data_IF_475875744967
#
_entry.id   IF_475875744967
#
_cell.length_a   1.000
_cell.length_b   1.000
_cell.length_c   1.000
_cell.angle_alpha   90.00
_cell.angle_beta   90.00
_cell.angle_gamma   90.00
#
_symmetry.space_group_name_H-M   'P 1'
#
loop_
_entity.id
_entity.type
_entity.pdbx_description
1 polymer ?
#
# COMPACT_ATOMS: atom_id res chain seq x y z
N UNK A 1 6.56 -8.31 -8.77
CA UNK A 1 6.23 -9.31 -7.24
C UNK A 1 7.26 -8.49 -6.21
N UNK A 2 8.64 -8.68 -6.73
CA UNK A 2 9.70 -8.30 -5.84
C UNK A 2 9.86 -6.69 -5.16
N UNK A 3 9.29 -5.88 -6.82
CA UNK A 3 9.16 -4.63 -6.06
C UNK A 3 8.11 -3.50 -5.34
N UNK A 4 7.01 -4.84 -5.26
CA UNK A 4 5.45 -4.38 -4.26
C UNK A 4 6.10 -5.10 -2.79
N UNK A 5 6.41 -5.78 -2.57
CA UNK A 5 6.88 -6.07 -1.28
C UNK A 5 7.78 -5.91 -0.59
N UNK A 6 8.68 -4.77 -1.17
CA UNK A 6 9.79 -3.74 -0.83
C UNK A 6 9.41 -2.50 -0.53
N UNK A 7 8.39 -2.06 -1.50
CA UNK A 7 7.52 -0.61 -0.95
C UNK A 7 6.63 -0.78 -0.10
N UNK A 8 6.21 -1.88 0.30
CA UNK A 8 5.13 -2.26 1.30
C UNK A 8 5.79 -1.66 2.64
N UNK A 9 7.18 -2.91 2.56
CA UNK A 9 7.83 -2.78 3.75
C UNK A 9 8.23 -1.54 3.95
N UNK A 10 9.01 -0.73 3.68
CA UNK A 10 9.52 0.79 3.40
C UNK A 10 8.20 1.32 4.26
N UNK A 11 6.64 1.41 3.75
CA UNK A 11 5.83 1.83 4.58
C UNK A 11 5.85 1.68 5.74
N UNK A 12 5.55 0.21 5.79
CA UNK A 12 5.11 -0.35 6.93
C UNK A 12 6.54 0.12 8.13
N UNK A 13 7.63 0.40 7.91
CA UNK A 13 8.83 0.78 8.67
C UNK A 13 8.76 2.14 9.17
N UNK A 14 8.52 3.15 7.95
CA UNK A 14 8.20 4.67 8.04
C UNK A 14 6.92 4.67 9.31
N UNK A 15 5.79 4.06 9.32
CA UNK A 15 4.65 3.76 10.16
C UNK A 15 5.00 3.45 11.34
N UNK A 16 5.95 2.25 11.45
CA UNK A 16 6.33 1.90 13.08
C UNK A 16 7.51 2.68 13.63
N UNK A 17 8.26 3.67 12.54
CA UNK A 17 9.29 4.94 13.02
C UNK A 17 8.32 5.82 13.91
N UNK A 18 7.46 6.21 13.06
CA UNK A 18 6.47 7.19 13.31
C UNK A 18 5.09 7.32 14.66
N UNK A 19 5.14 5.66 14.91
CA UNK A 19 4.27 4.75 16.08
C UNK A 19 5.29 5.26 17.41
N UNK A 20 6.21 4.76 16.86
CA UNK A 20 7.59 4.44 17.62
C UNK A 20 7.96 5.85 18.76
N UNK A 21 8.26 7.24 17.62
CA UNK A 21 8.09 8.33 18.09
C UNK A 21 6.97 8.56 18.93
N UNK A 22 5.57 8.65 18.50
CA UNK A 22 4.42 8.79 18.87
C UNK A 22 4.36 8.41 20.66
N UNK A 23 4.59 6.85 20.36
CA UNK A 23 4.81 6.36 22.00
C UNK A 23 5.77 6.73 22.77
N UNK A 24 6.89 7.04 22.73
CA UNK A 24 8.07 7.86 23.39
C UNK A 24 7.91 9.38 23.54
N UNK A 25 7.00 10.12 22.80
CA UNK A 25 6.96 11.70 22.94
C UNK A 25 5.87 12.49 23.60
N UNK A 26 4.32 11.60 23.54
CA UNK A 26 3.40 12.00 23.30
C UNK A 26 2.60 11.32 24.27
N UNK A 27 2.48 9.91 24.36
CA UNK A 27 1.70 9.13 25.28
C UNK A 27 2.92 8.71 26.40
N UNK A 28 3.06 9.05 27.15
CA UNK A 28 3.68 8.88 28.16
C UNK A 28 3.16 8.14 29.58
N UNK A 29 1.64 7.61 29.24
CA UNK A 29 1.71 6.42 29.84
C UNK A 29 1.67 5.32 29.28
N UNK A 30 3.01 4.97 29.86
CA UNK A 30 3.81 3.65 29.89
C UNK A 30 3.10 2.30 30.19
N UNK A 31 1.36 2.57 30.72
CA UNK A 31 1.01 1.18 31.27
C UNK A 31 0.19 0.26 30.42
N UNK A 32 -0.03 0.81 28.81
CA UNK A 32 -1.22 -0.27 27.82
C UNK A 32 0.43 0.03 26.92
N UNK A 33 0.98 -0.95 27.82
CA UNK A 33 2.24 -1.78 27.11
C UNK A 33 2.40 -1.65 25.99
N UNK A 34 3.69 -1.91 25.25
CA UNK A 34 4.28 -2.05 23.79
C UNK A 34 4.04 -2.76 22.62
N UNK A 35 2.89 -3.79 23.54
CA UNK A 35 2.45 -4.93 22.69
C UNK A 35 1.48 -4.76 21.29
N UNK A 36 0.80 -3.50 21.30
CA UNK A 36 -0.10 -3.34 20.01
C UNK A 36 0.58 -3.08 18.68
N UNK A 37 2.11 -2.44 19.59
CA UNK A 37 2.81 -1.61 17.66
C UNK A 37 3.25 -2.95 16.76
N UNK A 38 3.42 -3.82 17.10
CA UNK A 38 4.06 -5.14 15.96
C UNK A 38 2.34 -5.45 15.54
N UNK A 39 1.15 -5.15 15.85
CA UNK A 39 0.51 -6.34 15.83
C UNK A 39 -0.45 -4.75 14.22
N UNK A 40 -0.19 -3.84 14.71
CA UNK A 40 -0.57 -2.54 13.81
C UNK A 40 0.29 -2.37 12.51
N UNK A 41 1.75 -2.25 13.08
CA UNK A 41 2.96 -2.11 11.80
C UNK A 41 2.14 -3.72 11.22
N UNK A 42 2.00 -4.74 11.11
CA UNK A 42 1.52 -5.93 10.21
C UNK A 42 0.24 -5.50 9.87
N UNK A 43 -0.66 -4.91 10.37
CA UNK A 43 -1.83 -4.68 9.41
C UNK A 43 -1.77 -3.76 8.77
N UNK A 44 -0.83 -2.40 8.99
CA UNK A 44 -0.35 -1.51 7.83
C UNK A 44 0.13 -2.32 6.67
N UNK A 45 0.82 -3.40 7.15
CA UNK A 45 2.03 -3.94 6.16
C UNK A 45 0.82 -4.61 5.23
N UNK A 46 0.09 -5.36 5.44
CA UNK A 46 -1.00 -6.02 4.77
C UNK A 46 -1.93 -5.21 4.17
N UNK A 47 -2.31 -4.18 4.61
CA UNK A 47 -3.22 -3.05 4.11
C UNK A 47 -2.77 -2.46 2.56
N UNK A 48 -0.93 -1.95 3.05
CA UNK A 48 -0.15 -1.21 1.85
C UNK A 48 0.14 -2.66 0.88
N UNK A 49 -0.24 -3.74 1.03
CA UNK A 49 0.27 -4.55 -0.19
C UNK A 49 -1.07 -4.72 -0.74
N UNK A 50 -2.56 -4.51 -0.27
CA UNK A 50 -3.54 -4.84 -0.87
C UNK A 50 -3.70 -3.83 -1.78
N UNK A 51 -3.53 -2.56 -1.01
CA UNK A 51 -3.58 -1.00 -1.52
C UNK A 51 -2.76 -0.80 -2.69
N UNK A 52 -1.39 -1.48 -3.00
CA UNK A 52 -0.41 -1.34 -4.02
C UNK A 52 -0.98 -2.46 -5.12
N UNK A 53 -1.17 -3.54 -4.63
CA UNK A 53 -1.84 -4.63 -5.54
C UNK A 53 -3.53 -3.93 -6.42
N UNK A 54 -4.22 -3.06 -5.96
CA UNK A 54 -5.34 -2.25 -6.32
C UNK A 54 -4.73 -1.20 -7.27
N UNK A 55 -3.54 -0.34 -6.95
CA UNK A 55 -3.33 0.06 -7.49
C UNK A 55 -2.96 0.22 -9.33
N UNK A 56 -1.96 -1.35 -8.95
CA UNK A 56 -1.23 -1.86 -10.12
C UNK A 56 -2.33 -2.19 -11.08
N UNK A 57 -3.45 -2.73 -10.30
CA UNK A 57 -4.33 -3.77 -11.16
C UNK A 57 -5.26 -2.57 -11.77
N UNK A 58 -5.90 -1.68 -11.49
CA UNK A 58 -6.91 -0.51 -11.68
C UNK A 58 -6.19 0.55 -12.51
N UNK A 59 -5.00 0.91 -12.02
CA UNK A 59 -3.80 2.65 -12.11
C UNK A 59 -2.92 1.77 -13.74
N UNK A 60 -2.93 0.80 -13.62
CA UNK A 60 -0.83 0.60 -14.18
C UNK A 60 -1.89 0.11 -15.78
N UNK A 61 -2.50 -1.10 -16.08
CA UNK A 61 -3.64 -1.83 -16.94
C UNK A 61 -4.82 -0.95 -17.53
N UNK A 62 -4.78 0.21 -17.06
CA UNK A 62 -5.38 1.45 -18.06
C UNK A 62 -4.83 1.67 -18.83
N UNK A 63 -4.60 1.11 -20.21
CA UNK A 63 -4.24 2.18 -21.54
C UNK A 63 -5.65 2.59 -21.45
N UNK A 64 -5.50 4.20 -21.86
CA UNK A 64 -6.85 4.08 -23.24
C UNK A 64 -6.57 3.34 -23.88
N UNK A 65 -7.27 2.33 -23.75
CA UNK A 65 -7.66 1.15 -24.55
C UNK A 65 -8.67 2.13 -25.43
N UNK A 66 -7.78 2.38 -26.51
CA UNK A 66 -8.45 2.42 -27.74
C UNK A 66 -9.38 1.40 -27.93
N UNK A 67 -10.58 1.71 -27.70
CA UNK A 67 -11.68 0.53 -28.26
C UNK A 67 -11.71 0.70 -29.56
N UNK A 68 -10.55 0.31 -30.16
CA UNK A 68 -11.13 -0.28 -31.84
C UNK A 68 -11.97 -1.12 -31.36
N UNK A 69 -13.23 -0.82 -31.45
CA UNK A 69 -13.79 -2.19 -31.55
C UNK A 69 -14.50 -1.67 -32.98
N UNK A 70 -14.22 -1.03 -34.05
CA UNK A 70 -14.60 -1.15 -35.37
C UNK A 70 -13.75 -0.21 -36.04
N UNK A 71 -12.75 -0.64 -36.27
CA UNK A 71 -11.68 -0.16 -37.52
C UNK A 71 -11.71 -1.21 -38.83
N UNK A 72 -12.62 -1.77 -38.77
CA UNK A 72 -12.95 -2.42 -40.31
C UNK A 72 -13.56 -1.19 -40.77
N UNK A 73 -12.81 -0.40 -41.56
CA UNK A 73 -12.87 0.33 -43.05
C UNK A 73 -13.29 -0.90 -44.02
N UNK A 74 -14.46 -0.76 -44.61
CA UNK A 74 -14.91 -1.71 -45.38
C UNK A 74 -14.65 -1.38 -46.59
N UNK A 75 -13.46 -2.17 -47.37
CA UNK A 75 -12.31 -2.17 -48.80
C UNK A 75 -13.55 -2.32 -50.18
N UNK A 76 -15.01 -2.00 -50.27
CA UNK A 76 -15.36 -2.20 -51.26
C UNK A 76 -14.28 -2.60 -52.49
#
# INVERSE_FOLDING_TARGET
MQTLFTQAFVIACIFAICKFIELRFVRKDVNDGLKPIPRETFIVFISSCVGIYIIREFMIDSPAKQISAFIDIPTF
#
